data_IF_709205914300
#
_entry.id   IF_709205914300
#
_cell.length_a   1.000
_cell.length_b   1.000
_cell.length_c   1.000
_cell.angle_alpha   90.00
_cell.angle_beta   90.00
_cell.angle_gamma   90.00
#
_symmetry.space_group_name_H-M   'P 1'
#
loop_
_entity.id
_entity.type
_entity.pdbx_description
1 polymer ?
#
# COMPACT_ATOMS: atom_id res chain seq x y z
N UNK A 1 1.72 -15.45 -1.91
CA UNK A 1 0.15 -14.09 -0.99
C UNK A 1 0.22 -13.94 0.21
N UNK A 2 -0.55 -12.87 0.19
CA UNK A 2 -0.47 -11.96 1.50
C UNK A 2 -1.96 -11.89 1.86
N UNK A 3 -2.19 -12.39 3.38
CA UNK A 3 -3.02 -12.42 4.00
C UNK A 3 -3.33 -11.25 4.61
N UNK A 4 -4.93 -10.90 5.37
CA UNK A 4 -5.20 -9.86 6.23
C UNK A 4 -4.95 -10.73 7.63
N UNK A 5 -3.82 -10.11 8.42
CA UNK A 5 -3.46 -10.97 9.66
C UNK A 5 -2.30 -11.64 9.43
N UNK A 6 -1.60 -11.36 8.84
CA UNK A 6 -0.13 -11.61 8.02
C UNK A 6 0.67 -10.76 8.50
N UNK A 7 2.18 -10.88 9.08
CA UNK A 7 3.15 -10.09 9.98
C UNK A 7 3.96 -10.00 8.31
N UNK A 8 4.58 -9.00 8.06
CA UNK A 8 5.83 -8.59 7.25
C UNK A 8 6.85 -8.08 8.14
N UNK A 9 8.14 -9.15 8.53
CA UNK A 9 9.05 -9.10 9.03
C UNK A 9 10.23 -8.39 8.30
N UNK A 10 10.94 -7.43 8.57
CA UNK A 10 11.99 -6.55 7.90
C UNK A 10 13.39 -6.19 8.73
N UNK A 11 14.00 -7.32 8.40
CA UNK A 11 15.64 -7.04 8.70
C UNK A 11 16.48 -6.45 8.09
N UNK A 12 17.30 -5.73 9.42
CA UNK A 12 17.87 -4.77 8.61
C UNK A 12 19.06 -4.19 9.55
N UNK A 13 20.04 -3.64 9.09
CA UNK A 13 21.25 -2.80 10.30
C UNK A 13 21.18 -1.52 10.41
N UNK A 14 20.82 -1.31 11.62
CA UNK A 14 19.98 -0.36 11.90
C UNK A 14 21.21 1.15 11.61
N UNK A 15 20.26 2.07 11.47
CA UNK A 15 21.27 3.14 11.03
C UNK A 15 21.57 2.96 9.52
N UNK A 16 21.29 1.98 8.90
CA UNK A 16 21.69 1.65 7.43
C UNK A 16 20.84 1.53 6.60
N UNK A 17 19.40 1.25 7.24
CA UNK A 17 18.66 1.08 6.45
C UNK A 17 17.31 1.43 7.88
N UNK A 18 15.76 1.20 6.90
CA UNK A 18 14.64 1.74 7.24
C UNK A 18 13.48 0.84 6.13
N UNK A 19 12.25 1.57 7.02
CA UNK A 19 11.41 0.36 6.36
C UNK A 19 10.36 2.00 6.24
N UNK A 20 9.85 2.63 5.07
CA UNK A 20 8.68 3.91 5.05
C UNK A 20 7.28 2.95 4.13
N UNK A 21 6.30 3.18 5.05
CA UNK A 21 5.16 3.18 4.15
C UNK A 21 4.32 3.99 3.66
N UNK A 22 4.54 4.21 2.11
CA UNK A 22 3.91 5.26 1.22
C UNK A 22 2.55 4.67 0.72
N UNK A 23 2.32 5.80 -0.57
CA UNK A 23 1.40 5.78 -1.29
C UNK A 23 2.32 4.94 -2.73
N UNK A 24 1.14 4.85 -3.29
CA UNK A 24 1.52 4.32 -4.98
C UNK A 24 2.41 5.18 -5.53
N UNK A 25 1.68 6.48 -5.65
CA UNK A 25 2.54 7.34 -6.74
C UNK A 25 4.15 7.61 -5.66
N UNK A 26 4.58 7.96 -4.54
CA UNK A 26 5.42 8.07 -3.91
C UNK A 26 6.19 6.62 -3.94
N UNK A 27 5.92 5.92 -3.85
CA UNK A 27 6.57 4.27 -4.17
C UNK A 27 7.28 4.15 -5.58
N UNK A 28 6.16 4.68 -6.63
CA UNK A 28 6.57 4.78 -7.90
C UNK A 28 7.69 5.59 -8.78
N UNK A 29 7.51 7.05 -8.23
CA UNK A 29 8.54 8.36 -8.17
C UNK A 29 9.81 8.35 -6.99
N UNK A 30 9.82 6.89 -6.20
CA UNK A 30 10.62 7.17 -4.73
C UNK A 30 10.51 8.59 -4.19
N UNK A 31 9.48 9.10 -4.28
CA UNK A 31 9.39 10.03 -3.23
C UNK A 31 9.15 10.02 -1.60
N UNK A 32 10.26 10.28 -0.62
CA UNK A 32 10.59 9.76 0.50
C UNK A 32 10.23 10.83 1.31
N UNK A 33 9.90 11.77 0.59
CA UNK A 33 9.63 13.14 1.04
C UNK A 33 8.30 13.31 2.33
N UNK A 34 6.93 12.69 1.80
CA UNK A 34 5.61 12.21 2.64
C UNK A 34 5.95 10.96 2.41
N UNK A 35 5.78 10.46 3.69
CA UNK A 35 5.98 8.90 3.89
C UNK A 35 4.46 8.87 4.85
N UNK A 36 3.41 7.81 5.00
CA UNK A 36 2.71 7.46 5.65
C UNK A 36 3.21 6.73 7.30
N UNK A 37 4.48 6.49 7.31
CA UNK A 37 4.97 6.39 8.26
C UNK A 37 6.42 5.38 8.36
N UNK A 38 7.38 5.61 9.00
CA UNK A 38 8.96 5.50 9.19
C UNK A 38 9.34 4.64 10.44
N UNK A 39 10.15 3.22 9.79
CA UNK A 39 10.68 2.56 11.47
C UNK A 39 12.13 2.03 10.79
N UNK A 40 12.80 2.94 12.13
CA UNK A 40 14.03 2.95 11.64
C UNK A 40 14.81 1.80 12.42
N UNK A 41 14.08 0.89 13.19
CA UNK A 41 14.48 -0.30 14.27
C UNK A 41 14.28 -1.43 14.13
N UNK A 42 15.32 -1.94 13.53
CA UNK A 42 15.33 -3.80 12.97
C UNK A 42 14.92 -4.49 14.56
N UNK A 43 14.20 -5.82 14.70
CA UNK A 43 13.09 -5.98 12.98
C UNK A 43 12.04 -4.65 12.92
N UNK A 44 12.06 -4.75 11.71
CA UNK A 44 10.49 -4.17 11.80
C UNK A 44 9.38 -5.54 11.36
N UNK A 45 8.20 -5.05 12.56
CA UNK A 45 7.08 -6.50 12.34
C UNK A 45 5.88 -5.37 11.90
N UNK A 46 5.70 -5.51 10.75
CA UNK A 46 4.18 -4.68 9.76
C UNK A 46 3.20 -5.90 9.75
N UNK A 47 2.10 -5.80 11.02
CA UNK A 47 0.98 -6.44 10.42
C UNK A 47 -0.06 -5.89 9.43
N UNK A 48 -0.42 -7.07 8.62
CA UNK A 48 -1.64 -6.80 7.53
C UNK A 48 -2.68 -6.37 7.95
N UNK A 49 -3.34 -5.26 8.33
CA UNK A 49 -4.89 -5.11 9.03
C UNK A 49 -5.76 -5.17 7.78
N UNK A 50 -5.38 -4.80 6.57
CA UNK A 50 -6.68 -5.09 5.44
C UNK A 50 -6.67 -5.51 4.34
N UNK A 51 -7.52 -5.41 3.24
CA UNK A 51 -7.27 -6.19 2.29
C UNK A 51 -7.00 -4.91 1.30
N UNK A 52 -6.10 -4.98 0.13
CA UNK A 52 -5.56 -4.04 -0.78
C UNK A 52 -4.18 -4.14 -0.94
N UNK A 53 -4.13 -2.82 -1.47
CA UNK A 53 -2.17 -2.79 -1.70
C UNK A 53 -1.59 -2.00 -0.99
N UNK A 54 -0.16 -2.46 -0.29
CA UNK A 54 1.04 -1.71 0.38
C UNK A 54 1.99 -1.69 -0.23
N UNK A 55 2.84 -0.70 0.19
CA UNK A 55 4.12 -0.10 -0.92
C UNK A 55 5.25 0.18 0.26
N UNK A 56 5.81 -0.46 0.29
CA UNK A 56 7.42 -0.15 1.56
C UNK A 56 8.35 0.31 0.64
N UNK A 57 9.08 1.37 1.23
CA UNK A 57 10.73 1.37 0.52
C UNK A 57 11.62 1.91 1.63
N UNK A 58 12.69 2.63 1.04
CA UNK A 58 13.63 3.30 2.47
C UNK A 58 13.75 4.77 2.07
N UNK A 59 14.19 5.52 3.04
CA UNK A 59 13.95 6.65 3.35
C UNK A 59 15.45 7.00 3.01
N UNK A 60 16.39 6.17 3.14
CA UNK A 60 18.08 6.54 2.76
C UNK A 60 18.11 7.16 1.22
N UNK A 61 19.04 8.06 1.24
CA UNK A 61 19.46 8.47 -0.02
C UNK A 61 19.97 6.86 -1.27
N UNK A 62 19.48 7.15 -2.32
CA UNK A 62 19.11 6.03 -3.43
C UNK A 62 18.82 4.91 -3.27
N UNK A 63 18.22 4.28 -2.04
CA UNK A 63 18.01 3.04 -1.95
C UNK A 63 16.60 2.12 -2.22
N UNK A 64 15.66 3.68 -2.61
CA UNK A 64 14.57 3.44 -2.88
C UNK A 64 14.66 3.01 -4.62
N UNK A 65 15.77 3.93 -5.48
CA UNK A 65 15.86 4.23 -6.52
C UNK A 65 17.04 2.86 -7.31
N UNK A 66 17.79 2.20 -6.18
CA UNK A 66 18.25 0.68 -6.42
C UNK A 66 17.33 -0.28 -6.01
N UNK A 67 16.49 -0.51 -5.81
CA UNK A 67 15.27 -1.40 -5.59
C UNK A 67 15.09 -1.68 -4.74
N UNK A 68 15.39 -1.39 -3.27
CA UNK A 68 15.06 -1.14 -2.03
C UNK A 68 13.54 -0.80 -1.97
N UNK A 69 12.90 -1.04 -2.32
CA UNK A 69 10.91 -0.96 -2.47
C UNK A 69 10.49 -2.47 -2.65
N UNK A 70 9.18 -2.55 -1.92
CA UNK A 70 8.19 -3.88 -1.97
C UNK A 70 6.91 -3.30 -2.22
N UNK A 71 6.17 -3.71 -3.09
CA UNK A 71 4.66 -3.45 -3.31
C UNK A 71 4.51 -5.08 -3.04
N UNK A 72 3.00 -5.00 -2.68
CA UNK A 72 2.40 -6.47 -2.06
C UNK A 72 0.54 -6.07 -2.39
N UNK A 73 0.00 -7.15 -2.76
CA UNK A 73 -1.87 -7.15 -2.84
C UNK A 73 -2.06 -8.33 -1.52
N UNK A 74 -2.56 -7.62 -1.07
CA UNK A 74 -3.16 -8.58 0.78
C UNK A 74 -4.57 -8.41 0.10
N UNK A 75 -4.99 -9.89 0.25
CA UNK A 75 -6.55 -10.18 0.11
C UNK A 75 -6.79 -10.46 1.49
N UNK A 76 -8.44 -10.59 1.52
CA UNK A 76 -9.01 -11.15 2.86
C UNK A 76 -8.97 -12.49 3.18
N UNK A 77 -9.00 -12.34 4.13
CA UNK A 77 -8.09 -14.02 5.03
C UNK A 77 -9.78 -14.84 5.15
N UNK A 78 -9.71 -16.03 4.40
CA UNK A 78 -10.83 -16.62 4.57
C UNK A 78 -10.66 -17.34 5.73
N UNK A 79 -11.25 -16.65 7.04
CA UNK A 79 -11.36 -17.02 8.20
C UNK A 79 -12.79 -18.05 8.09
N UNK A 80 -12.95 -18.90 7.90
CA UNK A 80 -14.08 -19.83 7.96
C UNK A 80 -14.98 -19.06 9.27
N UNK A 81 -16.39 -19.08 8.85
CA UNK A 81 -17.57 -18.36 9.38
C UNK A 81 -17.87 -19.28 10.53
N UNK A 82 -17.22 -19.53 11.86
CA UNK A 82 -18.32 -20.46 12.96
C UNK A 82 -19.70 -20.90 12.35
N UNK A 83 -20.29 -21.96 12.22
CA UNK A 83 -21.04 -22.10 11.97
C UNK A 83 -21.77 -21.61 12.88
N UNK A 84 -23.05 -20.38 12.87
CA UNK A 84 -24.34 -19.69 13.42
C UNK A 84 -24.97 -21.34 13.69
N UNK A 85 -25.36 -21.60 15.02
CA UNK A 85 -26.22 -22.34 15.49
C UNK A 85 -27.58 -21.66 15.06
N UNK A 86 -28.28 -22.21 14.66
CA UNK A 86 -29.92 -21.82 14.22
C UNK A 86 -30.06 -22.11 15.20
N UNK A 87 -30.35 -21.51 15.97
CA UNK A 87 -32.04 -21.70 16.88
C UNK A 87 -32.96 -20.57 16.54
N UNK A 88 -33.90 -21.03 16.22
CA UNK A 88 -35.14 -20.55 16.09
C UNK A 88 -36.48 -21.17 16.46
N UNK A 89 -37.71 -20.80 16.63
CA UNK A 89 -37.86 -19.04 17.44
C UNK A 89 -39.05 -19.06 18.30
N UNK A 90 -39.13 -18.33 19.32
CA UNK A 90 -40.68 -18.04 19.65
C UNK A 90 -40.89 -16.48 20.19
N UNK A 91 -41.90 -16.40 20.38
CA UNK A 91 -42.83 -14.71 20.13
C UNK A 91 -43.01 -14.00 21.16
N UNK A 92 -42.98 -12.48 21.10
CA UNK A 92 -44.32 -11.25 21.19
C UNK A 92 -43.26 -10.00 21.63
N UNK A 93 -43.94 -9.14 21.10
CA UNK A 93 -44.96 -8.26 20.85
C UNK A 93 -44.56 -6.89 21.37
N UNK A 94 -45.44 -6.38 19.90
CA UNK A 94 -45.37 -4.79 20.09
C UNK A 94 -44.16 -3.75 20.26
N UNK A 95 -44.21 -2.59 19.19
CA UNK A 95 -45.49 -1.81 18.91
C UNK A 95 -44.79 -0.74 18.13
N UNK A 96 -45.62 -0.25 16.84
CA UNK A 96 -45.62 0.90 16.71
C UNK A 96 -45.13 1.75 16.40
N UNK A 97 -44.69 2.57 15.19
CA UNK A 97 -45.31 3.59 14.42
C UNK A 97 -44.58 4.07 13.39
N UNK A 98 -45.38 4.33 12.29
CA UNK A 98 -45.67 5.62 11.02
C UNK A 98 -44.97 6.28 10.32
N UNK A 99 -44.98 5.71 9.14
CA UNK A 99 -44.38 6.00 7.61
C UNK A 99 -44.59 7.70 7.95
N UNK A 100 -43.71 8.48 6.50
CA UNK A 100 -43.35 8.10 5.40
C UNK A 100 -41.81 8.54 4.85
N UNK A 101 -41.78 8.32 3.33
CA UNK A 101 -41.10 8.38 2.35
C UNK A 101 -40.95 9.79 2.03
N UNK A 102 -40.47 10.47 1.44
CA UNK A 102 -40.04 10.69 0.13
C UNK A 102 -38.74 10.84 -0.51
N UNK A 103 -38.36 10.38 -1.66
CA UNK A 103 -37.94 10.87 -2.53
C UNK A 103 -36.70 12.27 -3.06
N UNK A 104 -35.77 12.14 -3.67
CA UNK A 104 -35.53 13.08 -4.54
C UNK A 104 -33.98 13.98 -3.90
N UNK A 105 -32.56 13.64 -4.12
CA UNK A 105 -32.58 13.54 -6.18
C UNK A 105 -30.87 13.77 -5.94
N UNK A 106 -30.23 13.03 -6.74
CA UNK A 106 -28.77 13.15 -6.82
C UNK A 106 -28.60 14.68 -7.97
N UNK A 107 -27.53 14.97 -7.82
CA UNK A 107 -26.66 15.53 -9.08
C UNK A 107 -25.22 14.64 -8.92
N UNK A 108 -24.86 14.27 -10.49
CA UNK A 108 -23.82 14.24 -11.16
C UNK A 108 -22.65 14.18 -10.48
N UNK A 109 -21.51 13.53 -10.44
CA UNK A 109 -20.16 13.55 -10.99
C UNK A 109 -19.71 14.22 -12.05
N UNK A 110 -18.57 15.46 -11.69
CA UNK A 110 -18.26 15.52 -12.55
C UNK A 110 -17.54 14.71 -13.33
N UNK A 111 -17.07 14.94 -14.74
CA UNK A 111 -16.17 13.43 -15.54
C UNK A 111 -14.59 14.20 -14.78
N UNK A 112 -13.63 13.17 -15.07
CA UNK A 112 -11.95 13.24 -14.81
C UNK A 112 -11.83 14.33 -16.75
N UNK A 113 -11.20 15.35 -16.49
CA UNK A 113 -10.26 15.68 -17.30
C UNK A 113 -9.42 14.91 -17.52
N UNK A 114 -9.41 14.53 -18.97
CA UNK A 114 -8.28 13.99 -19.74
C UNK A 114 -7.34 14.78 -20.02
N UNK A 115 -5.97 14.55 -19.80
CA UNK A 115 -5.15 15.91 -20.37
C UNK A 115 -3.88 15.06 -20.15
N UNK A 116 -3.42 14.30 -21.24
CA UNK A 116 -1.94 13.08 -21.65
C UNK A 116 -1.92 14.12 -23.21
N UNK A 117 -0.60 14.09 -23.90
CA UNK A 117 0.39 14.06 -22.74
C UNK A 117 1.31 15.03 -23.34
N UNK A 118 2.58 15.65 -22.63
CA UNK A 118 3.80 16.31 -23.43
C UNK A 118 5.10 15.24 -23.63
N UNK A 119 5.37 14.33 -24.54
CA UNK A 119 6.39 13.49 -24.63
C UNK A 119 7.19 15.17 -25.48
N UNK A 120 8.77 15.06 -24.04
CA UNK A 120 9.50 15.11 -24.26
C UNK A 120 10.67 14.38 -24.45
N UNK A 121 10.84 14.50 -26.12
CA UNK A 121 11.83 13.61 -26.36
C UNK A 121 13.43 14.44 -25.99
N UNK A 122 14.47 14.41 -25.41
CA UNK A 122 15.48 14.46 -25.55
C UNK A 122 16.41 13.32 -25.05
N UNK A 123 17.02 12.97 -25.79
CA UNK A 123 18.00 13.17 -26.66
C UNK A 123 19.31 12.69 -26.04
N UNK A 124 19.49 11.18 -26.49
CA UNK A 124 20.78 10.77 -26.05
C UNK A 124 22.01 11.87 -25.87
N UNK A 125 22.77 11.17 -24.46
CA UNK A 125 23.90 11.28 -24.63
C UNK A 125 24.56 9.81 -23.99
N UNK A 126 25.73 9.76 -24.83
CA UNK A 126 26.16 8.39 -24.55
C UNK A 126 27.83 8.38 -23.47
N UNK A 127 27.45 7.85 -22.54
CA UNK A 127 29.17 7.74 -21.97
C UNK A 127 29.05 6.21 -21.16
N UNK A 128 29.77 5.36 -21.68
CA UNK A 128 30.41 4.24 -21.21
C UNK A 128 31.73 4.81 -20.52
N UNK A 129 31.80 4.59 -19.16
CA UNK A 129 32.99 4.70 -18.79
C UNK A 129 33.04 3.75 -18.18
N UNK A 130 34.12 2.69 -18.85
CA UNK A 130 34.78 1.43 -18.20
C UNK A 130 35.98 1.95 -17.08
N UNK A 131 36.24 1.70 -15.85
CA UNK A 131 37.09 1.74 -15.55
C UNK A 131 37.49 0.66 -14.48
N UNK A 132 37.57 -0.79 -15.48
CA UNK A 132 38.55 -1.59 -14.48
C UNK A 132 39.57 -0.64 -13.43
N UNK A 133 40.22 -1.22 -12.81
CA UNK A 133 41.58 -2.05 -12.32
C UNK A 133 41.07 -2.88 -10.54
N UNK A 134 41.06 -4.03 -11.07
CA UNK A 134 42.74 -4.74 -10.78
C UNK A 134 42.83 -5.26 -9.14
N UNK A 135 42.61 -6.62 -9.10
CA UNK A 135 43.29 -7.28 -8.13
C UNK A 135 44.30 -6.45 -7.36
N UNK A 136 44.23 -6.43 -5.94
CA UNK A 136 45.82 -6.76 -5.39
C UNK A 136 45.41 -7.88 -4.50
N UNK A 137 46.35 -8.42 -4.58
CA UNK A 137 46.66 -9.64 -4.09
C UNK A 137 46.11 -10.11 -2.11
#
# INVERSE_FOLDING_TARGET
TFLVGDVLVFNFKNKTQDVAVVTEEAYDSCNTTTTIAVYRTSPVKYTLTAAGEYFFTSTFSRHCFFGQKLAINVTASSSATPPSTTTAPTPSSSSSSSAPSPTAGGPSAPPPESSAPARAIFGISSTLLLIALALVH
#
